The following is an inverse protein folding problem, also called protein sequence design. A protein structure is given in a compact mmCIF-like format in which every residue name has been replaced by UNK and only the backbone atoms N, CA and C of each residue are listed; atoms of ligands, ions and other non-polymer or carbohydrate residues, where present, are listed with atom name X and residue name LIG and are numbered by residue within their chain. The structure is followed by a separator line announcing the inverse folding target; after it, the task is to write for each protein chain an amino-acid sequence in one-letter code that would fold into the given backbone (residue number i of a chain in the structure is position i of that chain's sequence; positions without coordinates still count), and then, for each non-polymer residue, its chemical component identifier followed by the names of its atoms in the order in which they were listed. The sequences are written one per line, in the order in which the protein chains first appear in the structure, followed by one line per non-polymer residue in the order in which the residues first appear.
data_IF_281646303430
#
_entry.id   IF_281646303430
#
_cell.length_a   1.000
_cell.length_b   1.000
_cell.length_c   1.000
_cell.angle_alpha   90.00
_cell.angle_beta   90.00
_cell.angle_gamma   90.00
#
_symmetry.space_group_name_H-M   'P 1'
#
loop_
_entity.id
_entity.type
_entity.pdbx_description
1 polymer ?
#
# COMPACT_ATOMS: atom_id res chain seq x y z
N UNK A 1 24.93 -7.06 37.09
CA UNK A 1 23.88 -6.40 37.22
C UNK A 1 23.36 -5.57 36.09
N UNK A 2 24.15 -4.50 35.64
CA UNK A 2 23.89 -3.60 34.44
C UNK A 2 24.13 -4.39 33.05
N UNK A 3 25.06 -5.14 32.77
CA UNK A 3 25.38 -6.13 31.46
C UNK A 3 24.48 -6.92 31.24
N UNK A 4 22.88 -7.41 32.15
CA UNK A 4 22.37 -8.09 32.06
C UNK A 4 20.97 -7.47 31.57
N UNK A 5 20.37 -5.83 32.29
CA UNK A 5 20.02 -5.49 31.67
C UNK A 5 20.01 -5.01 30.25
N UNK A 6 21.35 -4.46 29.54
CA UNK A 6 21.34 -4.21 28.63
C UNK A 6 21.34 -5.60 27.41
N UNK A 7 21.29 -6.39 27.59
CA UNK A 7 21.31 -7.37 26.59
C UNK A 7 19.55 -7.94 26.89
N UNK A 8 18.87 -7.56 27.91
CA UNK A 8 17.41 -7.73 28.00
C UNK A 8 16.92 -6.71 26.98
N UNK A 9 17.28 -5.72 27.08
CA UNK A 9 16.65 -4.00 26.51
C UNK A 9 16.97 -4.50 24.92
N UNK A 10 18.23 -5.06 24.44
CA UNK A 10 18.79 -4.86 23.04
C UNK A 10 17.91 -6.05 22.76
N UNK A 11 17.00 -7.45 23.47
CA UNK A 11 16.15 -8.43 22.72
C UNK A 11 15.06 -7.69 22.70
N UNK A 12 14.55 -7.07 23.55
CA UNK A 12 13.54 -6.12 23.56
C UNK A 12 13.15 -5.61 22.41
N UNK A 13 14.19 -4.49 21.92
CA UNK A 13 14.32 -3.68 21.00
C UNK A 13 14.06 -4.08 19.76
N UNK A 14 15.09 -5.46 19.78
CA UNK A 14 15.05 -6.42 18.30
C UNK A 14 13.89 -6.46 18.26
N UNK A 15 12.69 -7.28 19.16
CA UNK A 15 11.44 -8.29 18.83
C UNK A 15 10.72 -6.77 18.35
N UNK A 16 10.60 -5.43 18.74
CA UNK A 16 9.90 -4.48 18.83
C UNK A 16 9.90 -4.17 17.45
N UNK A 17 11.43 -3.78 16.99
CA UNK A 17 11.63 -3.39 15.11
C UNK A 17 11.37 -4.41 14.55
N UNK A 18 10.64 -6.23 14.45
CA UNK A 18 10.17 -7.14 13.91
C UNK A 18 9.04 -7.50 13.77
N UNK A 19 8.33 -7.17 15.02
CA UNK A 19 6.86 -6.98 15.16
C UNK A 19 6.39 -5.55 14.40
N UNK A 20 6.95 -4.47 14.32
CA UNK A 20 6.87 -3.07 13.71
C UNK A 20 7.00 -2.98 12.04
N UNK A 21 7.35 -4.41 11.69
CA UNK A 21 7.91 -4.60 10.31
C UNK A 21 6.78 -5.56 9.63
N UNK A 22 6.48 -6.40 10.19
CA UNK A 22 5.15 -7.50 9.97
C UNK A 22 4.17 -6.80 9.98
N UNK A 23 3.23 -5.85 11.34
CA UNK A 23 2.39 -5.24 10.90
C UNK A 23 2.64 -3.50 9.78
N UNK A 24 3.53 -3.43 9.63
CA UNK A 24 3.80 -2.71 8.03
C UNK A 24 3.75 -3.49 6.96
N UNK A 25 3.92 -5.04 7.04
CA UNK A 25 3.41 -5.76 5.83
C UNK A 25 1.94 -6.11 5.67
N UNK A 26 1.31 -6.07 7.10
CA UNK A 26 0.21 -6.75 7.29
C UNK A 26 -1.47 -6.32 7.31
N UNK A 27 -1.01 -4.40 7.22
CA UNK A 27 -2.10 -3.47 6.62
C UNK A 27 -1.89 -3.38 5.11
N UNK A 28 -2.59 -4.96 4.70
CA UNK A 28 -2.97 -4.56 3.29
C UNK A 28 -2.31 -3.65 2.96
N UNK A 29 -1.35 -3.88 1.77
CA UNK A 29 -1.03 -2.89 0.70
C UNK A 29 -2.16 -2.86 0.20
N UNK A 30 -2.23 -1.29 0.03
CA UNK A 30 -3.22 -0.65 -0.07
C UNK A 30 -3.51 -0.55 -1.83
N UNK A 31 -4.02 -0.70 -2.78
CA UNK A 31 -3.55 -0.62 -4.23
C UNK A 31 -2.81 0.75 -4.71
N UNK A 32 -1.95 0.92 -5.38
CA UNK A 32 -1.52 2.13 -5.90
C UNK A 32 -1.90 2.28 -7.80
N UNK A 33 -1.55 3.27 -7.93
CA UNK A 33 -1.47 3.65 -9.35
C UNK A 33 -0.62 2.87 -10.43
N UNK A 34 -0.96 1.96 -10.75
CA UNK A 34 0.04 1.18 -12.03
C UNK A 34 0.57 1.85 -12.82
N UNK A 35 0.59 3.26 -12.62
CA UNK A 35 1.43 4.10 -13.87
C UNK A 35 2.05 5.12 -13.29
N UNK A 36 1.81 5.83 -12.18
CA UNK A 36 2.66 6.53 -11.40
C UNK A 36 3.48 5.85 -9.62
N UNK A 37 2.46 4.86 -9.65
CA UNK A 37 3.40 4.16 -8.42
C UNK A 37 3.33 5.06 -7.16
N UNK A 38 2.65 6.03 -6.90
CA UNK A 38 2.39 7.36 -5.77
C UNK A 38 0.92 7.71 -5.51
N UNK A 39 -0.03 7.60 -6.31
CA UNK A 39 -1.67 7.66 -5.41
C UNK A 39 -2.27 6.08 -4.89
N UNK A 40 -2.15 5.95 -3.63
CA UNK A 40 -2.60 4.97 -3.31
C UNK A 40 -4.55 5.02 -3.29
N UNK A 41 -5.00 4.05 -3.57
CA UNK A 41 -6.17 3.87 -3.65
C UNK A 41 -7.33 3.23 -2.62
N UNK A 42 -8.03 4.34 -2.02
CA UNK A 42 -8.98 3.73 -0.66
C UNK A 42 -10.16 2.30 -1.80
N UNK A 43 -10.54 1.88 -0.34
CA UNK A 43 -11.21 0.50 -1.20
C UNK A 43 -12.31 1.12 -2.17
N UNK A 44 -12.27 0.12 -3.16
CA UNK A 44 -13.45 0.78 -4.59
C UNK A 44 -13.23 2.17 -5.28
N UNK A 45 -11.68 2.56 -5.10
CA UNK A 45 -11.40 3.74 -5.34
C UNK A 45 -10.43 3.14 -6.85
N UNK A 46 -10.44 4.19 -7.72
CA UNK A 46 -9.25 4.12 -9.14
C UNK A 46 -10.17 3.31 -10.52
N UNK A 47 -9.55 3.84 -11.34
CA UNK A 47 -10.03 3.55 -12.52
C UNK A 47 -9.30 2.49 -13.26
N UNK A 48 -10.06 1.47 -13.86
CA UNK A 48 -9.56 0.48 -14.70
C UNK A 48 -9.38 1.04 -16.52
N UNK A 49 -8.27 0.74 -17.05
CA UNK A 49 -8.43 1.01 -18.46
C UNK A 49 -9.04 -0.33 -18.99
N UNK A 50 -9.59 0.39 -19.86
CA UNK A 50 -10.69 -1.15 -20.65
C UNK A 50 -9.83 -1.65 -21.69
N UNK A 51 -8.56 -1.36 -22.00
CA UNK A 51 -7.34 -2.37 -22.71
C UNK A 51 -6.93 -3.16 -22.14
N UNK A 52 -6.27 -2.93 -21.15
CA UNK A 52 -5.12 -3.17 -20.38
C UNK A 52 -5.54 -3.71 -18.93
N UNK A 53 -6.66 -3.40 -18.58
CA UNK A 53 -6.80 -3.29 -16.99
C UNK A 53 -6.34 -3.14 -15.80
N UNK A 54 -5.47 -2.36 -16.19
CA UNK A 54 -4.22 -1.41 -15.01
C UNK A 54 -4.95 -0.40 -14.65
N UNK A 55 -4.88 -0.38 -12.96
CA UNK A 55 -5.49 0.67 -12.65
C UNK A 55 -4.72 1.58 -12.53
N UNK A 56 -5.61 2.98 -12.48
CA UNK A 56 -5.16 4.23 -12.45
C UNK A 56 -5.33 5.27 -11.87
N UNK A 57 -5.13 6.50 -11.47
CA UNK A 57 -5.41 7.40 -10.49
C UNK A 57 -5.81 8.61 -11.59
N UNK A 58 -7.06 9.52 -11.48
CA UNK A 58 -7.85 10.41 -12.33
C UNK A 58 -6.14 11.27 -12.96
N UNK A 59 -5.23 11.58 -12.43
CA UNK A 59 -3.94 12.26 -13.06
C UNK A 59 -3.19 11.32 -13.96
N UNK A 60 -3.56 9.93 -14.36
CA UNK A 60 -2.99 9.17 -15.17
C UNK A 60 -3.54 8.40 -16.27
N UNK A 61 -4.67 8.95 -16.22
CA UNK A 61 -5.67 8.60 -17.76
C UNK A 61 -7.03 9.59 -17.66
N UNK A 62 -7.31 9.38 -18.41
CA UNK A 62 -9.09 9.64 -18.64
C UNK A 62 -10.10 8.72 -18.87
N UNK A 63 -11.36 9.27 -18.31
CA UNK A 63 -12.76 8.57 -18.65
C UNK A 63 -13.24 9.07 -20.26
N UNK A 64 -13.48 8.17 -20.72
CA UNK A 64 -13.99 8.00 -22.04
C UNK A 64 -15.37 7.74 -21.79
N UNK A 65 -16.54 8.72 -21.98
CA UNK A 65 -18.09 8.47 -21.96
C UNK A 65 -18.80 7.81 -23.92
N UNK A 66 -18.79 6.55 -23.52
CA UNK A 66 -19.40 5.77 -24.79
C UNK A 66 -20.70 6.05 -24.71
N UNK A 67 -21.22 6.61 -25.61
CA UNK A 67 -22.62 7.78 -25.78
C UNK A 67 -23.68 6.53 -25.17
N UNK A 68 -24.22 6.50 -24.42
CA UNK A 68 -25.51 6.13 -24.01
C UNK A 68 -26.46 5.12 -24.89
N UNK A 69 -26.08 4.11 -24.81
CA UNK A 69 -26.96 2.67 -25.68
C UNK A 69 -27.29 2.37 -24.66
N UNK A 70 -28.51 2.15 -23.66
CA UNK A 70 -29.32 1.87 -23.12
C UNK A 70 -30.86 2.39 -23.27
#
# INVERSE_FOLDING_TARGET
KLHQQFEMYKEQVKKMGEESQQQQEQKGDAPTCGICHKTKFADGCGHNCSYCQTKFCARCGGRVSLRSNK
#
